data_IF_565440224094
#
_entry.id   IF_565440224094
#
_cell.length_a   1.000
_cell.length_b   1.000
_cell.length_c   1.000
_cell.angle_alpha   90.00
_cell.angle_beta   90.00
_cell.angle_gamma   90.00
#
_symmetry.space_group_name_H-M   'P 1'
#
loop_
_entity.id
_entity.type
_entity.pdbx_description
1 polymer ?
#
# COMPACT_ATOMS: atom_id res chain seq x y z
N UNK A 1 -17.54 3.26 17.28
CA UNK A 1 -17.31 2.87 16.44
C UNK A 1 -16.38 2.78 15.60
N UNK A 2 -16.40 2.40 14.07
CA UNK A 2 -15.53 1.32 13.34
C UNK A 2 -14.33 2.69 12.88
N UNK A 3 -13.32 1.70 12.91
CA UNK A 3 -12.03 3.04 12.53
C UNK A 3 -12.16 2.33 11.38
N UNK A 4 -12.06 4.17 10.45
CA UNK A 4 -11.38 3.59 8.62
C UNK A 4 -9.86 3.77 8.21
N UNK A 5 -10.14 2.77 7.44
CA UNK A 5 -8.66 2.80 6.66
C UNK A 5 -9.10 2.99 4.97
N UNK A 6 -7.68 3.58 4.48
CA UNK A 6 -8.20 3.51 2.66
C UNK A 6 -6.86 2.85 2.28
N UNK A 7 -7.08 2.07 1.36
CA UNK A 7 -6.42 1.99 0.68
C UNK A 7 -6.12 2.31 -0.82
N UNK A 8 -5.02 3.65 -1.16
CA UNK A 8 -5.13 4.15 -2.23
C UNK A 8 -4.31 3.42 -3.28
N UNK A 9 -4.57 3.35 -4.76
CA UNK A 9 -3.60 2.87 -5.29
C UNK A 9 -3.60 3.60 -6.87
N UNK A 10 -2.15 2.75 -7.74
CA UNK A 10 -2.85 2.67 -9.37
C UNK A 10 -2.37 2.07 -9.69
N UNK A 11 -2.62 1.34 -10.73
CA UNK A 11 -2.47 0.19 -11.42
C UNK A 11 -2.75 0.00 -13.07
N UNK A 12 -1.49 0.05 -13.74
CA UNK A 12 -0.91 0.10 -15.32
C UNK A 12 -1.98 -1.29 -15.83
N UNK A 13 -1.43 -2.19 -15.33
CA UNK A 13 -1.60 -3.35 -15.63
C UNK A 13 -2.40 -4.64 -14.82
N UNK A 14 -3.08 -3.69 -13.70
CA UNK A 14 -3.91 -4.69 -12.99
C UNK A 14 -3.04 -5.59 -11.69
N UNK A 15 -2.00 -5.88 -11.89
CA UNK A 15 -1.28 -6.94 -10.83
C UNK A 15 -1.04 -5.67 -9.78
N UNK A 16 -0.79 -4.62 -9.75
CA UNK A 16 -1.30 -3.51 -8.64
C UNK A 16 -2.25 -3.82 -7.73
N UNK A 17 -3.44 -3.82 -8.71
CA UNK A 17 -4.80 -3.64 -8.35
C UNK A 17 -5.19 -5.02 -7.46
N UNK A 18 -4.48 -6.06 -7.86
CA UNK A 18 -4.82 -7.49 -7.66
C UNK A 18 -4.07 -7.43 -5.28
N UNK A 19 -2.64 -6.73 -5.49
CA UNK A 19 -2.06 -6.66 -4.62
C UNK A 19 -2.89 -5.66 -3.37
N UNK A 20 -3.83 -4.46 -3.92
CA UNK A 20 -4.53 -3.49 -3.20
C UNK A 20 -5.94 -4.45 -2.96
N UNK A 21 -6.14 -4.95 -3.65
CA UNK A 21 -7.57 -6.20 -3.28
C UNK A 21 -7.24 -7.10 -2.14
N UNK A 22 -6.12 -7.55 -2.11
CA UNK A 22 -5.56 -8.42 -1.33
C UNK A 22 -5.06 -7.36 0.15
N UNK A 23 -4.45 -6.66 0.07
CA UNK A 23 -4.12 -5.54 1.55
C UNK A 23 -5.66 -5.33 1.74
N UNK A 24 -6.90 -4.77 0.94
CA UNK A 24 -7.90 -4.30 1.71
C UNK A 24 -8.66 -4.95 1.98
N UNK A 25 -8.81 -6.32 1.76
CA UNK A 25 -9.16 -7.98 2.43
C UNK A 25 -8.30 -8.03 3.64
N UNK A 26 -7.17 -7.74 3.82
CA UNK A 26 -6.49 -7.68 4.93
C UNK A 26 -6.99 -6.96 5.71
N UNK A 27 -7.01 -5.69 5.49
CA UNK A 27 -7.61 -4.36 6.30
C UNK A 27 -8.88 -5.25 7.13
N UNK A 28 -9.81 -5.43 6.09
CA UNK A 28 -11.46 -5.86 6.62
C UNK A 28 -11.80 -6.86 7.05
N UNK A 29 -10.49 -7.57 7.11
CA UNK A 29 -10.79 -8.89 8.25
C UNK A 29 -10.49 -8.43 9.61
N UNK A 30 -10.59 -7.39 9.95
CA UNK A 30 -10.45 -7.31 11.25
C UNK A 30 -11.71 -6.43 11.76
N UNK A 31 -12.14 -7.13 12.89
CA UNK A 31 -13.56 -6.29 13.44
C UNK A 31 -12.76 -5.02 14.11
N UNK A 32 -13.88 -4.23 13.59
CA UNK A 32 -14.22 -2.76 14.19
C UNK A 32 -12.99 -1.96 13.00
N UNK A 33 -12.73 -2.23 11.85
CA UNK A 33 -12.02 -1.74 10.78
C UNK A 33 -13.03 -1.76 10.12
N UNK A 34 -13.14 -0.55 9.01
CA UNK A 34 -14.11 -0.67 8.01
C UNK A 34 -12.72 -0.09 6.56
N UNK A 35 -12.69 -0.44 5.36
CA UNK A 35 -11.76 -0.36 4.69
C UNK A 35 -12.51 0.29 3.23
N UNK A 36 -11.97 0.97 2.63
CA UNK A 36 -12.21 1.34 1.20
C UNK A 36 -10.83 1.33 0.22
N UNK A 37 -11.61 0.96 -0.90
CA UNK A 37 -10.58 0.54 -1.96
C UNK A 37 -10.66 1.47 -2.66
N UNK A 38 -9.65 2.26 -3.07
CA UNK A 38 -9.51 3.78 -4.21
C UNK A 38 -8.49 3.55 -4.99
N UNK A 39 -8.98 3.77 -6.14
CA UNK A 39 -8.35 4.23 -7.25
C UNK A 39 -7.19 5.29 -7.22
N UNK A 40 -6.08 6.04 -7.70
CA UNK A 40 -5.62 7.53 -7.78
C UNK A 40 -6.71 8.13 -8.39
N UNK A 41 -7.32 7.43 -9.69
CA UNK A 41 -7.94 8.14 -11.11
C UNK A 41 -9.30 8.57 -10.29
N UNK A 42 -9.99 7.93 -9.28
CA UNK A 42 -11.42 8.59 -8.78
C UNK A 42 -10.74 10.12 -7.92
N UNK A 43 -9.77 10.48 -7.74
CA UNK A 43 -9.03 12.45 -7.52
C UNK A 43 -8.90 12.94 -8.18
N UNK A 44 -9.14 12.81 -9.69
CA UNK A 44 -8.73 13.44 -10.80
C UNK A 44 -9.01 15.07 -10.28
N UNK A 45 -10.12 15.36 -10.09
CA UNK A 45 -10.35 16.39 -9.67
C UNK A 45 -10.19 17.13 -7.56
N UNK A 46 -10.10 18.45 -7.42
CA UNK A 46 -9.72 18.42 -5.86
C UNK A 46 -11.21 18.49 -4.85
N UNK A 47 -12.61 18.40 -5.74
CA UNK A 47 -13.92 18.51 -5.12
C UNK A 47 -14.46 16.95 -4.74
N UNK A 48 -13.56 16.19 -5.37
CA UNK A 48 -14.04 14.74 -5.64
C UNK A 48 -14.24 13.76 -4.07
N UNK A 49 -15.28 13.09 -4.24
CA UNK A 49 -15.66 12.83 -2.46
C UNK A 49 -14.44 11.50 -1.84
N UNK A 50 -13.59 11.38 -3.08
CA UNK A 50 -12.51 10.46 -2.71
C UNK A 50 -11.67 11.31 -1.37
N UNK A 51 -11.13 12.15 -1.65
CA UNK A 51 -10.52 13.41 -0.92
C UNK A 51 -11.36 13.68 0.57
N UNK A 52 -12.22 13.30 0.89
CA UNK A 52 -12.97 13.14 1.99
C UNK A 52 -13.09 12.00 2.74
N UNK A 53 -13.16 10.73 1.88
CA UNK A 53 -12.43 9.45 2.59
C UNK A 53 -11.02 9.47 3.39
N UNK A 54 -10.04 10.16 2.26
CA UNK A 54 -8.47 9.79 2.84
C UNK A 54 -8.83 11.24 3.67
N UNK A 55 -9.65 12.60 3.97
CA UNK A 55 -9.24 13.45 4.62
C UNK A 55 -10.13 12.68 6.53
N UNK A 56 -11.09 11.74 6.47
CA UNK A 56 -11.70 11.25 7.32
C UNK A 56 -10.73 9.49 7.87
N UNK A 57 -9.83 9.67 6.94
CA UNK A 57 -9.25 8.13 7.49
C UNK A 57 -8.24 8.28 8.46
N UNK A 58 -8.42 7.05 9.47
CA UNK A 58 -7.71 7.07 10.59
C UNK A 58 -6.26 6.56 9.93
N UNK A 59 -6.32 5.67 8.91
CA UNK A 59 -5.16 5.29 8.55
C UNK A 59 -5.32 5.09 6.78
N UNK A 60 -4.19 5.21 5.55
CA UNK A 60 -4.36 5.22 4.92
C UNK A 60 -2.98 4.37 4.09
N UNK A 61 -3.27 3.42 3.44
CA UNK A 61 -2.38 2.36 2.22
C UNK A 61 -2.02 2.99 1.46
N UNK A 62 -0.60 3.43 1.25
CA UNK A 62 -0.06 4.15 -0.43
C UNK A 62 0.23 2.67 -1.33
N UNK A 63 -0.77 2.08 -2.58
CA UNK A 63 0.09 1.39 -3.60
C UNK A 63 0.42 1.73 -5.08
N UNK A 64 1.62 1.66 -5.81
CA UNK A 64 1.57 1.45 -6.79
C UNK A 64 2.75 0.64 -7.53
N UNK A 65 2.83 0.22 -8.52
CA UNK A 65 3.83 -0.25 -9.44
C UNK A 65 5.11 0.41 -9.41
N UNK A 66 5.90 0.29 -9.32
CA UNK A 66 7.59 0.93 -9.53
C UNK A 66 7.78 0.32 -10.98
N UNK A 67 7.97 1.91 -11.80
CA UNK A 67 7.84 1.73 -13.02
C UNK A 67 9.40 2.98 -12.85
N UNK A 68 10.27 2.91 -13.68
CA UNK A 68 11.59 3.28 -14.04
C UNK A 68 12.37 3.24 -12.61
N UNK A 69 11.87 2.72 -11.57
CA UNK A 69 12.53 2.86 -10.31
C UNK A 69 11.82 3.58 -9.35
N UNK A 70 10.51 3.84 -9.41
CA UNK A 70 10.20 5.17 -8.55
C UNK A 70 7.96 4.74 -8.62
N UNK A 71 7.34 5.21 -7.95
CA UNK A 71 6.10 5.20 -8.13
C UNK A 71 5.55 5.62 -9.60
N UNK A 72 4.39 5.47 -9.85
CA UNK A 72 3.97 5.73 -11.43
C UNK A 72 3.54 7.05 -11.48
N UNK A 73 3.65 7.39 -12.86
CA UNK A 73 3.39 8.87 -12.98
C UNK A 73 1.85 9.54 -11.91
N UNK A 74 0.95 8.70 -12.93
CA UNK A 74 -0.12 8.96 -11.97
C UNK A 74 -0.50 8.47 -10.27
N UNK A 75 0.29 8.13 -9.79
CA UNK A 75 0.36 8.28 -8.19
C UNK A 75 1.11 9.20 -8.32
N UNK A 76 2.14 10.04 -9.14
CA UNK A 76 2.69 11.21 -8.30
C UNK A 76 1.81 12.33 -8.34
N UNK A 77 1.56 12.20 -9.28
CA UNK A 77 0.19 13.26 -9.75
C UNK A 77 -0.90 13.26 -8.16
N UNK A 78 -1.23 11.75 -7.70
CA UNK A 78 -2.08 12.20 -6.77
C UNK A 78 -1.50 12.92 -5.64
N UNK A 79 -0.01 12.33 -5.47
CA UNK A 79 0.85 12.68 -4.54
C UNK A 79 0.73 14.25 -4.05
N UNK A 80 1.04 14.94 -5.12
CA UNK A 80 0.94 16.56 -5.97
C UNK A 80 -0.12 17.00 -5.31
N UNK A 81 -1.16 16.29 -5.79
CA UNK A 81 -2.85 16.90 -5.51
C UNK A 81 -2.91 17.35 -4.48
N UNK A 82 -2.46 16.26 -3.29
CA UNK A 82 -2.58 16.35 -1.68
C UNK A 82 -1.91 17.77 -1.14
N UNK A 83 -1.05 18.04 -1.92
CA UNK A 83 -0.61 19.38 -1.62
C UNK A 83 -1.34 20.54 -0.51
N UNK A 84 -2.63 20.75 -0.58
CA UNK A 84 -3.31 21.44 0.09
C UNK A 84 -4.14 20.59 1.30
N UNK A 85 -3.92 19.76 1.59
CA UNK A 85 -3.84 19.08 2.52
C UNK A 85 -3.10 18.97 3.38
N UNK A 86 -1.79 19.13 2.55
CA UNK A 86 -0.37 19.11 3.74
C UNK A 86 -0.51 20.56 4.42
N UNK A 87 -0.74 21.77 3.36
CA UNK A 87 -0.45 22.83 4.12
C UNK A 87 -1.42 23.29 4.78
N UNK A 88 -2.55 22.24 5.18
CA UNK A 88 -3.48 22.24 6.27
C UNK A 88 -3.64 21.15 7.52
N UNK A 89 -2.64 20.52 7.40
CA UNK A 89 -2.22 19.22 8.42
C UNK A 89 -3.31 18.45 8.83
N UNK A 90 -4.07 18.16 7.38
CA UNK A 90 -4.93 17.42 7.56
C UNK A 90 -4.98 15.95 7.89
N UNK A 91 -3.85 15.66 7.50
CA UNK A 91 -3.46 13.74 7.85
C UNK A 91 -2.30 13.70 8.63
N UNK A 92 -2.15 14.66 9.41
CA UNK A 92 -0.99 14.73 10.51
C UNK A 92 -2.00 13.39 11.48
N UNK A 93 -1.08 13.25 11.97
CA UNK A 93 -1.22 11.87 13.19
C UNK A 93 -1.65 10.62 12.75
N UNK A 94 -2.34 10.43 11.21
CA UNK A 94 -2.70 9.19 10.52
C UNK A 94 -1.69 8.38 10.56
N UNK A 95 -1.76 6.91 10.28
CA UNK A 95 -1.08 6.10 9.84
C UNK A 95 -0.67 5.59 8.87
N UNK A 96 0.66 5.51 8.02
CA UNK A 96 0.52 5.39 6.87
C UNK A 96 1.01 4.05 6.58
N UNK A 97 0.67 3.33 5.30
CA UNK A 97 1.74 2.08 5.01
C UNK A 97 1.86 2.03 3.05
N UNK A 98 3.08 0.92 3.11
CA UNK A 98 2.65 1.38 1.39
C UNK A 98 3.01 -0.03 0.89
N UNK A 99 2.71 -0.30 -0.16
CA UNK A 99 3.37 -1.84 -1.10
C UNK A 99 3.24 -1.55 -2.36
N UNK A 100 3.67 -1.94 -3.85
CA UNK A 100 4.24 -1.71 -4.70
C UNK A 100 4.93 -3.34 -5.29
N UNK A 101 4.44 -3.55 -6.45
CA UNK A 101 5.07 -4.54 -7.68
C UNK A 101 5.57 -3.99 -8.78
N UNK A 102 6.11 -4.72 -9.54
CA UNK A 102 6.81 -4.80 -10.77
C UNK A 102 7.55 -5.87 -11.47
N UNK A 103 7.48 -6.23 -12.26
CA UNK A 103 8.31 -7.23 -13.01
C UNK A 103 9.31 -7.90 -12.81
N UNK A 104 10.49 -7.20 -11.99
CA UNK A 104 12.13 -7.46 -11.90
C UNK A 104 11.70 -8.22 -10.41
N UNK A 105 12.15 -9.08 -9.90
CA UNK A 105 12.71 -10.24 -8.47
C UNK A 105 12.71 -8.86 -7.63
N UNK A 106 13.81 -7.84 -7.78
CA UNK A 106 14.46 -6.73 -7.62
C UNK A 106 13.51 -5.41 -7.71
N UNK A 107 13.60 -5.35 -9.30
CA UNK A 107 12.91 -4.06 -9.91
C UNK A 107 12.81 -2.66 -9.27
N UNK A 108 14.23 -2.25 -8.35
CA UNK A 108 14.52 -1.42 -7.32
C UNK A 108 12.79 -0.90 -6.35
N UNK A 109 12.16 -1.65 -6.22
CA UNK A 109 10.79 -1.69 -5.39
C UNK A 109 11.13 -1.16 -4.04
N UNK A 110 12.29 -1.05 -3.50
CA UNK A 110 12.41 -0.50 -2.20
C UNK A 110 12.44 1.18 -2.32
N UNK A 111 12.76 1.86 -3.52
CA UNK A 111 12.39 3.18 -3.95
C UNK A 111 11.46 3.62 -3.76
N UNK A 112 10.67 2.87 -4.32
CA UNK A 112 9.01 3.06 -4.28
C UNK A 112 8.64 3.47 -2.72
N UNK A 113 8.91 2.41 -1.97
CA UNK A 113 8.61 2.11 -0.21
C UNK A 113 8.77 3.23 0.26
N UNK A 114 10.22 3.92 0.08
CA UNK A 114 11.16 4.95 0.19
C UNK A 114 10.42 6.44 -0.28
N UNK A 115 10.39 6.43 -1.32
CA UNK A 115 9.17 8.04 -1.64
C UNK A 115 8.32 7.61 -0.91
N UNK A 116 6.72 6.44 -0.58
CA UNK A 116 6.16 6.82 0.50
C UNK A 116 6.51 7.19 1.31
N UNK A 117 7.34 6.58 2.28
CA UNK A 117 7.59 6.93 3.43
C UNK A 117 7.96 8.73 3.58
N UNK A 118 8.91 9.07 3.06
CA UNK A 118 8.69 10.84 3.07
C UNK A 118 7.41 11.42 2.33
N UNK A 119 6.55 11.00 1.60
CA UNK A 119 5.35 11.55 1.37
C UNK A 119 4.90 11.56 2.54
N UNK A 120 4.74 10.19 3.73
CA UNK A 120 4.01 10.04 4.78
C UNK A 120 4.48 11.00 5.83
N UNK A 121 5.58 11.29 5.76
CA UNK A 121 6.41 11.87 6.27
C UNK A 121 6.34 13.31 6.60
N UNK A 122 5.78 13.99 5.14
CA UNK A 122 5.65 15.23 4.62
C UNK A 122 4.28 15.78 5.70
N UNK A 123 3.30 14.63 5.48
CA UNK A 123 1.80 14.59 5.85
C UNK A 123 2.24 14.46 7.27
N UNK A 124 3.34 14.59 7.69
CA UNK A 124 3.42 14.38 9.47
C UNK A 124 2.87 12.92 9.83
N UNK A 125 2.27 12.06 9.28
CA UNK A 125 1.49 10.90 9.03
C UNK A 125 2.79 9.58 9.82
N UNK A 126 2.16 9.11 11.00
CA UNK A 126 3.66 7.74 11.38
C UNK A 126 3.38 6.70 10.30
N UNK A 127 4.58 5.97 10.17
CA UNK A 127 4.38 4.65 9.17
C UNK A 127 4.71 3.58 9.71
N UNK A 128 3.47 2.55 9.20
CA UNK A 128 3.49 1.16 9.70
C UNK A 128 4.44 0.37 8.84
N UNK A 129 5.26 -0.41 9.36
CA UNK A 129 5.89 -1.39 8.46
C UNK A 129 5.47 -2.89 8.24
N UNK A 130 5.94 -3.24 7.68
CA UNK A 130 5.55 -4.68 7.12
C UNK A 130 5.78 -5.96 8.45
N UNK A 131 6.61 -5.87 8.94
CA UNK A 131 6.84 -6.74 10.03
C UNK A 131 6.67 -7.94 9.71
N UNK A 132 6.86 -8.75 8.55
CA UNK A 132 7.07 -10.21 8.37
C UNK A 132 8.40 -10.51 8.05
N UNK A 133 9.45 -11.31 9.39
CA UNK A 133 10.59 -11.79 8.52
C UNK A 133 10.92 -12.31 6.95
N UNK A 134 11.80 -12.06 6.75
CA UNK A 134 11.92 -12.40 5.68
C UNK A 134 12.09 -14.18 5.13
N UNK A 135 11.01 -14.62 4.28
CA UNK A 135 10.92 -16.03 3.88
C UNK A 135 11.62 -16.11 2.83
N UNK A 136 11.87 -17.24 2.04
CA UNK A 136 12.88 -17.79 0.95
C UNK A 136 14.41 -17.24 1.21
N UNK A 137 14.92 -17.39 2.06
CA UNK A 137 16.32 -16.58 2.77
C UNK A 137 17.23 -17.82 3.65
N UNK A 138 16.40 -19.08 3.63
CA UNK A 138 17.67 -20.20 3.76
C UNK A 138 17.55 -21.55 2.70
N UNK A 139 17.94 -22.11 2.67
CA UNK A 139 18.23 -23.24 2.11
C UNK A 139 16.74 -24.35 1.87
N UNK A 140 16.22 -24.01 3.17
CA UNK A 140 14.60 -24.58 3.27
C UNK A 140 13.25 -23.65 2.91
N UNK A 141 13.71 -22.71 2.61
CA UNK A 141 13.02 -21.53 1.78
C UNK A 141 12.23 -21.87 0.39
N UNK A 142 11.15 -21.26 0.05
CA UNK A 142 10.83 -21.18 -0.90
C UNK A 142 10.43 -19.69 -1.25
N UNK A 143 9.91 -20.01 -2.55
CA UNK A 143 8.46 -18.73 -3.43
C UNK A 143 7.19 -18.84 -2.79
N UNK A 144 6.85 -19.75 -1.70
CA UNK A 144 5.48 -20.11 -1.63
C UNK A 144 5.46 -19.35 -0.53
N UNK A 145 6.61 -18.94 0.68
CA UNK A 145 6.94 -18.24 1.72
C UNK A 145 6.46 -16.84 1.50
N UNK A 146 5.96 -16.18 3.47
CA UNK A 146 5.49 -14.95 3.32
C UNK A 146 6.76 -14.27 2.99
N UNK A 147 6.62 -13.00 2.55
CA UNK A 147 7.71 -12.02 2.20
C UNK A 147 8.85 -12.79 1.69
N UNK A 148 8.51 -13.72 0.59
CA UNK A 148 9.52 -14.11 -0.31
C UNK A 148 10.60 -13.10 -0.99
N UNK A 149 10.05 -12.14 -0.81
CA UNK A 149 10.99 -10.77 -1.61
C UNK A 149 12.11 -9.93 -0.62
N UNK A 150 11.39 -10.24 1.03
CA UNK A 150 12.75 -9.51 1.67
C UNK A 150 12.08 -8.47 2.48
N UNK A 151 11.55 -7.81 1.95
CA UNK A 151 10.80 -6.52 2.46
C UNK A 151 10.43 -6.01 4.12
N UNK A 152 11.22 -4.88 4.45
CA UNK A 152 10.46 -4.24 5.62
C UNK A 152 10.00 -3.19 5.82
N UNK A 153 9.61 -1.96 4.71
CA UNK A 153 9.31 -1.09 4.42
C UNK A 153 7.78 -0.90 4.72
N UNK A 154 7.31 -2.14 3.89
CA UNK A 154 6.24 -2.37 3.17
C UNK A 154 6.22 -3.57 2.22
N UNK A 155 4.89 -3.87 1.91
CA UNK A 155 4.60 -5.50 0.69
C UNK A 155 5.25 -5.15 -0.15
N UNK A 156 6.24 -6.39 -0.89
CA UNK A 156 6.41 -6.07 -2.34
C UNK A 156 6.03 -7.45 -2.91
N UNK A 157 5.66 -7.19 -4.34
CA UNK A 157 5.09 -8.38 -5.06
C UNK A 157 5.67 -8.02 -6.56
N UNK A 158 6.17 -9.29 -6.63
CA UNK A 158 6.52 -9.57 -8.36
C UNK A 158 5.70 -10.15 -9.50
N UNK A 159 5.45 -9.87 -10.36
CA UNK A 159 4.29 -10.10 -11.69
C UNK A 159 5.56 -10.49 -12.73
N UNK A 160 5.68 -11.55 -13.36
CA UNK A 160 6.07 -11.59 -15.28
C UNK A 160 5.31 -10.55 -15.61
N UNK A 161 5.76 -9.99 -16.60
CA UNK A 161 5.75 -8.99 -17.65
C UNK A 161 4.72 -9.71 -18.70
N UNK A 162 4.89 -10.90 -18.98
CA UNK A 162 4.26 -11.88 -19.74
C UNK A 162 2.87 -12.58 -19.35
N UNK A 163 2.61 -12.51 -18.32
CA UNK A 163 1.48 -12.88 -17.77
C UNK A 163 0.30 -11.56 -17.13
N UNK A 164 -1.25 -12.15 -16.88
CA UNK A 164 -2.13 -11.53 -17.11
C UNK A 164 -1.92 -11.03 -15.49
N UNK A 165 -3.14 -10.09 -14.74
CA UNK A 165 -3.15 -9.78 -13.51
C UNK A 165 -3.88 -11.39 -12.95
N UNK A 166 -4.48 -12.21 -13.30
CA UNK A 166 -5.26 -13.66 -13.47
C UNK A 166 -4.00 -14.57 -12.65
N UNK A 167 -2.91 -14.13 -13.36
CA UNK A 167 -1.57 -15.26 -13.28
C UNK A 167 -0.48 -14.38 -12.05
N UNK A 168 -0.59 -13.19 -12.06
CA UNK A 168 0.32 -12.47 -11.21
C UNK A 168 0.10 -11.32 -10.18
N UNK A 169 0.59 -11.10 -9.30
CA UNK A 169 1.55 -11.85 -8.36
C UNK A 169 0.89 -12.57 -7.93
N UNK A 170 1.74 -13.84 -7.90
CA UNK A 170 1.57 -14.95 -6.67
C UNK A 170 1.00 -14.89 -5.35
N UNK A 171 0.26 -16.00 -5.01
CA UNK A 171 -0.08 -16.04 -4.22
C UNK A 171 0.26 -15.91 -2.59
N UNK A 172 1.75 -16.15 -2.42
CA UNK A 172 2.66 -15.75 -1.59
C UNK A 172 2.67 -14.39 -1.31
N UNK A 173 2.81 -13.62 -2.43
CA UNK A 173 2.88 -12.12 -2.67
C UNK A 173 1.94 -11.49 -2.35
N UNK A 174 0.52 -11.90 -2.59
CA UNK A 174 -0.91 -11.65 -1.82
C UNK A 174 -1.09 -11.85 -0.84
N UNK A 175 -0.60 -13.18 -0.03
CA UNK A 175 -0.45 -13.37 1.21
C UNK A 175 0.18 -12.41 2.30
N UNK A 176 1.46 -11.93 1.64
CA UNK A 176 2.03 -10.97 2.73
C UNK A 176 1.60 -9.55 2.24
N UNK A 177 0.76 -9.30 0.99
CA UNK A 177 0.13 -8.14 1.03
C UNK A 177 -1.10 -8.15 1.82
N UNK A 178 -1.90 -8.73 2.34
CA UNK A 178 -3.11 -9.47 3.37
C UNK A 178 -2.45 -9.29 4.28
N UNK A 179 -1.18 -9.62 4.71
CA UNK A 179 -1.08 -9.15 6.30
C UNK A 179 -0.37 -8.13 6.77
N UNK A 180 0.18 -7.57 5.28
CA UNK A 180 0.12 -5.74 5.62
C UNK A 180 -0.79 -5.06 6.16
N UNK A 181 -1.79 -5.31 4.83
CA UNK A 181 -3.53 -4.58 5.37
C UNK A 181 -3.82 -5.14 6.82
N UNK A 182 -3.94 -6.49 7.18
CA UNK A 182 -4.22 -6.70 8.58
C UNK A 182 -3.33 -5.70 9.52
N UNK A 183 -2.27 -5.89 9.40
CA UNK A 183 -1.47 -4.90 10.46
C UNK A 183 -1.83 -4.02 10.96
N UNK A 184 -1.93 -2.94 9.28
CA UNK A 184 -2.65 -1.68 9.59
C UNK A 184 -3.76 -1.49 10.38
N UNK A 185 -4.99 -2.46 9.91
CA UNK A 185 -5.55 -2.47 10.51
C UNK A 185 -5.62 -2.47 12.07
N UNK A 186 -4.62 -3.61 12.60
CA UNK A 186 -5.06 -3.79 14.28
C UNK A 186 -4.06 -2.27 14.39
N UNK A 187 -3.03 -2.26 14.04
CA UNK A 187 -2.26 -1.14 14.23
C UNK A 187 -3.14 0.48 14.20
N UNK A 188 -4.34 0.65 13.89
CA UNK A 188 -5.02 1.69 13.48
C UNK A 188 -5.91 1.86 15.05
N UNK A 189 -6.56 0.27 15.51
CA UNK A 189 -7.11 0.05 16.83
C UNK A 189 -6.86 0.15 17.79
N UNK A 190 -4.93 0.16 17.71
CA UNK A 190 -4.21 0.34 19.16
C UNK A 190 -4.02 2.11 19.26
N UNK A 191 -3.66 2.36 18.19
CA UNK A 191 -3.36 3.83 17.97
C UNK A 191 -4.36 4.82 18.71
N UNK A 192 -5.26 4.35 18.29
CA UNK A 192 -7.13 5.39 19.17
C UNK A 192 -7.48 4.65 20.47
N UNK A 193 -7.07 3.77 20.77
CA UNK A 193 -7.16 3.41 22.30
C UNK A 193 -6.17 4.31 22.93
#
# INVERSE_FOLDING_TARGET
MSESVVVIYHSGYGHTLKQAEAVAAGAASVSGVECTLMSVSALENAEAEGWQSLDSASAVIFGSPTYMGSASADFKKFMEASSGRWMTGKWQDKLAAGFTNSGSQNGDKQNTLIEFVTFAAQHGMVWVNLNLAPGNNSTGGSSNDLNRLGASLGAMAQSNVDVGPDDGPITSDLATAKALGRRVALSTLRWKA
#
